data_IF_559799545749
#
_entry.id   IF_559799545749
#
_cell.length_a   1.000
_cell.length_b   1.000
_cell.length_c   1.000
_cell.angle_alpha   90.00
_cell.angle_beta   90.00
_cell.angle_gamma   90.00
#
_symmetry.space_group_name_H-M   'P 1'
#
loop_
_entity.id
_entity.type
_entity.pdbx_description
1 polymer ?
#
# COMPACT_ATOMS: atom_id res chain seq x y z
N UNK A 1 14.55 1.01 -21.92
CA UNK A 1 13.28 0.68 -22.24
C UNK A 1 12.87 -0.80 -21.50
N UNK A 2 12.30 -0.19 -20.12
CA UNK A 2 12.20 -1.55 -19.20
C UNK A 2 11.41 -2.53 -19.91
N UNK A 3 11.58 -3.77 -19.86
CA UNK A 3 10.86 -4.81 -20.02
C UNK A 3 9.52 -4.94 -19.42
N UNK A 4 9.00 -4.19 -19.41
CA UNK A 4 6.99 -4.70 -18.86
C UNK A 4 7.44 -6.11 -18.99
N UNK A 5 7.61 -6.79 -17.97
CA UNK A 5 6.98 -8.35 -18.42
C UNK A 5 5.92 -9.06 -18.69
N UNK A 6 5.83 -9.24 -19.53
CA UNK A 6 4.49 -9.62 -20.38
C UNK A 6 3.36 -10.78 -19.56
N UNK A 7 4.48 -10.84 -18.34
CA UNK A 7 3.37 -11.89 -16.92
C UNK A 7 3.82 -11.47 -15.78
N UNK A 8 3.29 -10.77 -14.96
CA UNK A 8 3.50 -10.76 -13.83
C UNK A 8 3.33 -11.96 -12.83
N UNK A 9 4.30 -12.39 -12.09
CA UNK A 9 3.85 -13.73 -11.39
C UNK A 9 3.52 -13.25 -10.00
N UNK A 10 2.63 -13.94 -9.75
CA UNK A 10 1.82 -13.49 -7.72
C UNK A 10 3.09 -13.63 -7.07
N UNK A 11 3.62 -12.91 -6.26
CA UNK A 11 4.56 -13.51 -5.02
C UNK A 11 3.54 -14.02 -4.10
N UNK A 12 4.11 -15.58 -3.67
CA UNK A 12 3.34 -16.47 -3.11
C UNK A 12 3.14 -15.61 -1.61
N UNK A 13 1.96 -15.94 -1.36
CA UNK A 13 0.95 -15.28 0.12
C UNK A 13 2.45 -15.54 1.43
N UNK A 14 2.80 -14.48 1.89
CA UNK A 14 3.91 -14.78 2.87
C UNK A 14 3.06 -14.88 4.16
N UNK A 15 3.69 -15.94 5.03
CA UNK A 15 2.94 -16.19 6.04
C UNK A 15 3.03 -15.00 7.13
N UNK A 16 1.59 -14.84 7.63
CA UNK A 16 1.53 -13.43 8.53
C UNK A 16 1.87 -13.76 10.03
N UNK A 17 2.30 -14.90 10.28
CA UNK A 17 2.28 -15.76 11.60
C UNK A 17 3.93 -15.38 11.90
N UNK A 18 4.73 -15.21 10.77
CA UNK A 18 6.25 -14.73 10.52
C UNK A 18 6.78 -13.13 11.25
N UNK A 19 5.49 -12.40 10.51
CA UNK A 19 5.47 -11.08 11.43
C UNK A 19 5.12 -10.61 12.93
N UNK A 20 4.71 -11.64 12.93
CA UNK A 20 3.61 -11.59 14.59
C UNK A 20 4.64 -11.97 15.67
N UNK A 21 5.54 -12.83 15.24
CA UNK A 21 6.89 -13.92 16.16
C UNK A 21 7.96 -12.46 16.19
N UNK A 22 8.14 -11.80 15.00
CA UNK A 22 9.36 -10.16 14.88
C UNK A 22 8.58 -9.15 15.88
N UNK A 23 7.42 -8.94 15.64
CA UNK A 23 6.50 -8.38 16.49
C UNK A 23 6.42 -7.86 18.50
N UNK A 24 6.48 -9.79 18.92
CA UNK A 24 6.39 -9.91 19.91
C UNK A 24 7.90 -9.80 19.98
N UNK A 25 8.98 -10.46 19.72
CA UNK A 25 10.21 -10.39 20.02
C UNK A 25 10.68 -9.23 20.18
N UNK A 26 10.20 -7.88 19.35
CA UNK A 26 10.78 -7.10 19.68
C UNK A 26 9.92 -5.65 20.98
N UNK A 27 9.04 -6.41 21.35
CA UNK A 27 7.96 -6.03 22.47
C UNK A 27 8.83 -6.01 23.68
N UNK A 28 8.64 -8.16 23.70
CA UNK A 28 9.76 -8.49 24.68
C UNK A 28 11.01 -7.56 25.07
N UNK A 29 11.92 -7.36 23.91
CA UNK A 29 13.02 -7.02 24.09
C UNK A 29 13.12 -5.93 24.28
N UNK A 30 12.33 -4.89 24.01
CA UNK A 30 12.66 -3.45 24.71
C UNK A 30 11.93 -3.24 26.17
N UNK A 31 10.78 -4.30 26.14
CA UNK A 31 10.51 -4.02 27.93
C UNK A 31 12.04 -4.72 28.70
N UNK A 32 12.55 -5.49 28.03
CA UNK A 32 13.60 -6.17 29.11
C UNK A 32 15.01 -4.93 29.14
N UNK A 33 14.91 -4.72 28.22
CA UNK A 33 16.09 -3.12 27.94
C UNK A 33 15.54 -2.35 29.15
N UNK A 34 14.02 -1.96 28.89
CA UNK A 34 13.69 -0.44 29.63
C UNK A 34 14.10 -1.19 31.04
N UNK A 35 13.50 -2.09 31.69
CA UNK A 35 13.23 -3.02 33.24
C UNK A 35 14.65 -2.88 33.51
N UNK A 36 15.69 -3.59 32.31
CA UNK A 36 17.21 -3.43 33.05
C UNK A 36 17.77 -1.65 32.70
N UNK A 37 17.19 -1.39 32.26
CA UNK A 37 18.06 0.63 32.45
C UNK A 37 17.37 0.87 33.06
N UNK A 38 15.66 0.64 34.02
CA UNK A 38 15.31 1.71 34.91
C UNK A 38 16.31 0.93 36.21
N UNK A 39 16.64 -0.63 36.28
CA UNK A 39 17.28 -1.41 37.64
C UNK A 39 18.63 -0.54 37.30
N UNK A 40 19.31 -0.75 36.30
CA UNK A 40 20.80 -0.16 36.52
C UNK A 40 20.82 1.26 37.10
N UNK A 41 19.83 2.12 36.04
CA UNK A 41 19.70 3.53 36.59
C UNK A 41 19.81 3.56 38.53
N UNK A 42 18.76 3.21 38.92
CA UNK A 42 18.31 2.73 40.41
C UNK A 42 19.15 2.90 41.48
N UNK A 43 20.21 1.68 40.92
CA UNK A 43 21.25 0.60 41.17
C UNK A 43 22.56 2.02 41.74
N UNK A 44 22.90 2.50 40.18
CA UNK A 44 23.64 3.86 40.01
C UNK A 44 23.55 5.02 41.44
N UNK A 45 22.21 5.25 41.20
CA UNK A 45 21.68 6.81 42.30
C UNK A 45 21.83 5.85 43.71
N UNK A 46 21.55 4.81 43.97
CA UNK A 46 21.86 4.63 45.40
C UNK A 46 22.97 3.85 45.79
N UNK A 47 23.82 4.01 44.92
CA UNK A 47 25.54 3.74 45.10
C UNK A 47 25.88 2.30 45.21
N UNK A 48 25.46 1.33 44.93
CA UNK A 48 25.42 0.12 44.45
C UNK A 48 25.05 -0.39 46.34
N UNK A 49 24.23 -0.21 46.64
CA UNK A 49 24.11 -0.69 48.38
C UNK A 49 24.25 -1.38 48.43
N UNK A 50 24.67 -2.86 49.32
CA UNK A 50 24.25 -3.89 49.82
C UNK A 50 23.23 -4.55 50.35
N UNK A 51 22.24 -3.94 50.39
CA UNK A 51 20.87 -3.43 50.87
C UNK A 51 19.68 -4.30 49.58
N UNK A 52 20.44 -3.68 48.14
CA UNK A 52 19.77 -3.54 47.20
C UNK A 52 19.76 -5.13 46.56
N UNK A 53 20.64 -6.13 47.21
CA UNK A 53 20.83 -7.49 46.93
C UNK A 53 21.86 -7.65 46.37
N UNK A 54 21.89 -9.08 45.64
CA UNK A 54 23.20 -9.61 45.28
C UNK A 54 23.37 -9.78 44.02
N UNK A 55 24.03 -8.73 43.04
CA UNK A 55 24.09 -8.32 42.07
C UNK A 55 24.34 -9.84 41.26
N UNK A 56 24.02 -9.66 39.82
CA UNK A 56 24.36 -10.66 39.02
C UNK A 56 25.52 -10.72 38.52
N UNK A 57 26.16 -9.94 38.00
CA UNK A 57 27.98 -8.90 37.88
C UNK A 57 28.35 -8.23 38.63
N UNK A 58 29.60 -7.43 38.49
CA UNK A 58 30.23 -6.95 39.17
C UNK A 58 29.40 -5.72 38.59
N UNK A 59 28.84 -4.36 40.00
CA UNK A 59 27.84 -3.34 39.15
C UNK A 59 27.14 -3.84 38.21
N UNK A 60 26.43 -4.90 38.30
CA UNK A 60 24.95 -5.27 37.14
C UNK A 60 24.00 -5.82 38.45
N UNK A 61 22.68 -5.52 38.32
CA UNK A 61 21.69 -6.10 39.00
C UNK A 61 20.60 -6.99 37.72
N UNK A 62 19.91 -8.01 38.16
CA UNK A 62 18.79 -8.71 37.31
C UNK A 62 17.74 -7.51 36.51
N UNK A 63 17.54 -7.42 35.35
CA UNK A 63 16.61 -6.58 34.57
C UNK A 63 15.42 -5.89 35.44
N UNK A 64 14.88 -7.28 36.28
CA UNK A 64 13.34 -7.10 36.71
C UNK A 64 13.55 -6.88 38.52
N UNK A 65 14.75 -6.41 38.80
CA UNK A 65 14.80 -6.10 40.71
C UNK A 65 14.44 -4.72 40.84
N UNK A 66 14.30 -3.75 39.60
CA UNK A 66 13.40 -2.37 39.77
C UNK A 66 11.67 -2.97 40.70
N UNK A 67 11.66 -3.87 39.63
CA UNK A 67 10.33 -4.35 40.43
C UNK A 67 9.86 -4.75 41.67
N UNK A 68 10.96 -5.40 42.08
CA UNK A 68 11.06 -5.58 43.50
C UNK A 68 11.74 -4.60 44.65
N UNK A 69 12.48 -4.05 44.19
CA UNK A 69 12.77 -2.53 45.00
C UNK A 69 11.69 -1.56 45.00
N UNK A 70 11.16 -1.47 44.17
CA UNK A 70 9.87 -0.43 43.85
C UNK A 70 9.06 -0.95 44.97
N UNK A 71 8.59 -1.83 45.21
CA UNK A 71 7.94 -2.52 46.68
C UNK A 71 8.82 -2.60 47.65
N UNK A 72 9.75 -2.20 47.69
CA UNK A 72 10.13 -2.50 49.07
C UNK A 72 10.59 -0.89 49.58
N UNK A 73 11.21 -0.27 48.34
CA UNK A 73 11.84 1.39 49.01
C UNK A 73 11.17 2.36 48.85
N UNK A 74 10.02 2.34 47.53
CA UNK A 74 9.37 3.53 47.28
C UNK A 74 8.17 3.69 48.01
N UNK A 75 8.90 4.34 49.53
CA UNK A 75 8.06 4.52 50.20
C UNK A 75 8.70 5.95 51.21
N UNK A 76 7.54 6.12 51.84
CA UNK A 76 8.12 7.97 52.36
C UNK A 76 8.94 8.02 53.69
N UNK A 77 9.09 6.56 54.31
CA UNK A 77 9.64 5.84 55.03
C UNK A 77 11.21 6.25 54.82
N UNK A 78 11.81 6.32 53.64
CA UNK A 78 13.37 6.33 52.86
C UNK A 78 13.46 7.63 52.55
N UNK A 79 12.51 8.35 52.60
CA UNK A 79 12.78 9.89 52.28
C UNK A 79 12.26 10.46 50.95
N UNK A 80 11.91 11.49 50.55
CA UNK A 80 11.60 12.51 49.16
C UNK A 80 12.88 11.93 48.41
N UNK A 81 14.20 11.83 48.64
CA UNK A 81 14.76 11.53 47.43
C UNK A 81 14.94 10.25 46.79
N UNK A 82 15.06 9.38 47.69
CA UNK A 82 14.78 8.48 47.18
C UNK A 82 13.69 8.13 46.18
N UNK A 83 12.08 8.21 46.84
CA UNK A 83 11.12 8.31 45.80
C UNK A 83 11.36 9.02 44.40
N UNK A 84 12.44 9.93 44.73
CA UNK A 84 12.59 11.05 43.24
C UNK A 84 12.98 9.70 42.28
N UNK A 85 14.02 8.91 42.67
CA UNK A 85 15.25 7.75 42.59
C UNK A 85 13.91 6.91 41.82
N UNK A 86 12.62 6.36 42.58
CA UNK A 86 12.49 5.27 41.66
C UNK A 86 10.74 6.23 40.86
N UNK A 87 10.95 7.41 40.88
CA UNK A 87 9.94 7.93 39.56
C UNK A 87 10.35 7.92 38.67
N UNK A 88 11.70 8.32 39.10
CA UNK A 88 12.62 8.58 37.46
C UNK A 88 13.03 6.73 37.15
N UNK A 89 13.31 6.12 37.44
CA UNK A 89 13.22 4.67 36.95
C UNK A 89 11.83 3.98 36.44
N UNK A 90 10.75 4.81 37.29
CA UNK A 90 9.66 4.39 36.46
C UNK A 90 9.09 4.94 35.28
N UNK A 91 9.67 6.19 35.19
CA UNK A 91 9.49 6.99 34.42
C UNK A 91 10.45 6.34 32.96
N UNK A 92 11.55 5.78 32.88
CA UNK A 92 11.93 5.07 32.58
C UNK A 92 11.40 3.72 31.43
N UNK A 93 10.98 2.84 32.67
CA UNK A 93 9.95 2.23 31.86
C UNK A 93 8.60 2.06 31.53
N UNK A 94 8.14 3.23 31.84
CA UNK A 94 6.36 4.15 30.76
C UNK A 94 7.13 4.40 29.89
N UNK A 95 8.53 5.00 29.50
CA UNK A 95 8.79 5.48 28.04
C UNK A 95 9.14 3.86 27.37
N UNK A 96 9.79 3.07 28.08
CA UNK A 96 10.21 1.70 27.01
C UNK A 96 8.81 1.14 26.90
N UNK A 97 7.53 1.07 27.89
CA UNK A 97 6.37 0.73 27.78
C UNK A 97 5.79 1.04 26.26
N UNK A 98 5.71 2.55 26.79
CA UNK A 98 5.40 2.86 25.16
C UNK A 98 5.59 2.62 24.03
N UNK A 99 7.21 2.90 23.77
CA UNK A 99 7.89 2.74 22.15
C UNK A 99 7.57 0.81 22.20
N UNK A 100 7.65 -0.17 23.33
CA UNK A 100 7.11 -1.49 23.23
C UNK A 100 6.02 -2.00 22.46
N UNK A 101 5.01 -0.56 22.62
CA UNK A 101 3.93 -1.19 22.39
C UNK A 101 3.82 -0.30 20.81
N UNK A 102 4.38 0.88 20.54
CA UNK A 102 4.55 1.55 19.47
C UNK A 102 5.13 1.33 18.25
N UNK A 103 5.97 0.28 18.50
CA UNK A 103 7.10 0.31 17.71
C UNK A 103 6.58 -1.06 16.92
N UNK A 104 6.31 -2.01 17.59
CA UNK A 104 5.96 -3.10 15.98
C UNK A 104 4.54 -3.14 15.98
N UNK A 105 4.11 -2.51 15.89
CA UNK A 105 2.10 -1.77 15.89
C UNK A 105 2.54 -0.67 14.55
N UNK A 106 3.75 -0.01 14.64
CA UNK A 106 4.27 0.80 13.50
C UNK A 106 4.99 0.01 12.36
N UNK A 107 5.99 -0.60 12.62
CA UNK A 107 6.60 -1.59 11.85
C UNK A 107 5.19 -2.60 10.90
N UNK A 108 4.22 -3.36 11.69
CA UNK A 108 3.19 -3.96 11.06
C UNK A 108 2.88 -3.03 9.92
N UNK A 109 2.20 -2.18 10.50
CA UNK A 109 1.47 -1.61 9.87
C UNK A 109 2.26 -0.57 8.42
N UNK A 110 3.72 -0.26 8.26
CA UNK A 110 4.10 -0.11 7.20
C UNK A 110 4.00 -1.04 6.32
N UNK A 111 4.39 -2.37 7.28
CA UNK A 111 4.98 -3.46 6.29
C UNK A 111 3.06 -4.05 5.10
N UNK A 112 1.97 -3.91 6.02
CA UNK A 112 1.14 -4.21 5.53
C UNK A 112 0.62 -3.45 4.23
N UNK A 113 0.94 -1.79 4.63
CA UNK A 113 0.55 -0.89 3.50
C UNK A 113 1.65 -1.05 2.13
N UNK A 114 2.46 -1.56 2.33
CA UNK A 114 3.92 -2.16 1.13
C UNK A 114 3.13 -3.28 0.69
N UNK A 115 2.57 -4.31 1.33
CA UNK A 115 1.87 -5.41 0.61
C UNK A 115 0.76 -4.93 0.26
N UNK A 116 -0.32 -4.42 0.77
CA UNK A 116 -1.83 -3.86 -0.07
C UNK A 116 -1.18 -3.19 -1.45
N UNK A 117 0.08 -2.50 -1.32
CA UNK A 117 0.83 -2.05 -2.77
C UNK A 117 1.15 -2.83 -4.11
N UNK A 118 1.88 -4.11 -3.69
CA UNK A 118 2.28 -4.67 -4.14
C UNK A 118 0.78 -5.59 -5.04
N UNK A 119 0.68 -5.46 -6.51
CA UNK A 119 -0.67 -5.75 -7.62
C UNK A 119 -0.68 -7.08 -7.38
N UNK A 120 -1.46 -7.84 -6.73
CA UNK A 120 -1.35 -9.87 -6.92
C UNK A 120 -3.07 -10.20 -7.57
N UNK A 121 -2.12 -10.40 -8.93
CA UNK A 121 -2.76 -10.74 -9.84
C UNK A 121 -2.95 -12.29 -10.39
N UNK A 122 -3.10 -12.82 -8.99
CA UNK A 122 -3.45 -14.36 -8.84
C UNK A 122 -4.54 -15.20 -9.59
N UNK A 123 -5.58 -13.74 -10.20
CA UNK A 123 -6.76 -14.39 -10.95
C UNK A 123 -6.37 -13.71 -11.74
N UNK A 124 -5.60 -12.94 -12.49
CA UNK A 124 -5.53 -12.27 -13.64
C UNK A 124 -5.40 -10.94 -13.28
N UNK A 125 -4.31 -9.70 -14.42
CA UNK A 125 -4.28 -8.55 -14.28
C UNK A 125 -5.66 -7.67 -14.65
N UNK A 126 -6.56 -8.43 -15.46
CA UNK A 126 -7.53 -7.58 -16.18
C UNK A 126 -8.64 -7.10 -14.96
N UNK A 127 -8.40 -5.07 -15.29
CA UNK A 127 -9.17 -4.38 -14.30
C UNK A 127 -9.74 -3.18 -15.14
N UNK A 128 -10.54 -2.81 -14.92
CA UNK A 128 -11.44 -1.06 -15.27
C UNK A 128 -9.78 -0.91 -15.20
N UNK A 129 -9.88 0.43 -16.80
CA UNK A 129 -8.72 1.08 -16.84
C UNK A 129 -9.09 2.24 -15.84
N UNK A 130 -7.42 2.93 -15.63
CA UNK A 130 -7.72 3.92 -14.64
C UNK A 130 -7.57 5.20 -15.87
N UNK A 131 -7.67 6.53 -15.45
CA UNK A 131 -7.47 7.39 -16.74
C UNK A 131 -5.97 7.58 -16.88
N UNK A 132 -4.89 7.26 -16.17
CA UNK A 132 -3.65 7.23 -16.45
C UNK A 132 -3.10 6.53 -17.98
N UNK A 133 -4.17 5.27 -17.58
CA UNK A 133 -3.83 3.95 -18.39
C UNK A 133 -4.74 4.43 -19.73
N UNK A 134 -5.68 4.81 -19.53
CA UNK A 134 -6.29 5.27 -21.13
C UNK A 134 -5.61 6.35 -21.64
N UNK A 135 -4.85 7.31 -21.13
CA UNK A 135 -4.06 8.53 -21.59
C UNK A 135 -2.98 7.95 -21.83
N UNK A 136 -2.33 6.87 -21.42
CA UNK A 136 -0.71 6.05 -21.65
C UNK A 136 -0.87 4.63 -22.73
N UNK A 137 -2.50 3.89 -23.05
CA UNK A 137 -2.67 3.72 -24.13
C UNK A 137 -2.75 4.21 -25.37
N UNK A 138 -2.95 5.79 -25.52
CA UNK A 138 -2.82 6.26 -26.65
C UNK A 138 -4.11 6.33 -27.50
N UNK A 139 -5.05 6.09 -27.05
CA UNK A 139 -6.65 5.77 -27.57
C UNK A 139 -7.22 6.60 -27.41
N UNK A 140 -7.06 8.12 -26.80
CA UNK A 140 -8.08 9.27 -26.43
C UNK A 140 -7.51 10.30 -27.56
N UNK A 141 -8.60 11.29 -28.11
CA UNK A 141 -8.37 11.72 -29.56
C UNK A 141 -7.24 12.92 -29.10
N UNK A 142 -5.89 12.53 -30.36
CA UNK A 142 -5.38 13.49 -31.09
C UNK A 142 -4.73 13.79 -32.10
N UNK A 143 -3.75 14.17 -32.72
CA UNK A 143 -3.67 14.20 -34.09
C UNK A 143 -3.01 13.18 -34.74
N UNK A 144 -2.42 12.10 -34.17
CA UNK A 144 -1.70 10.84 -34.43
C UNK A 144 -3.03 9.99 -35.06
N UNK A 145 -3.97 9.69 -33.74
CA UNK A 145 -5.41 9.15 -34.45
C UNK A 145 -6.50 9.94 -34.93
N UNK A 146 -6.17 10.76 -35.18
CA UNK A 146 -7.43 11.70 -36.12
C UNK A 146 -7.80 10.86 -37.69
N UNK A 147 -9.47 11.04 -37.23
CA UNK A 147 -9.45 9.79 -38.55
C UNK A 147 -9.46 8.09 -38.43
N UNK A 148 -9.02 7.97 -36.88
CA UNK A 148 -9.00 6.41 -36.17
C UNK A 148 -10.71 6.45 -35.90
N UNK A 149 -10.70 4.86 -36.26
CA UNK A 149 -11.69 4.22 -36.00
C UNK A 149 -12.69 4.39 -34.22
N UNK A 150 -13.66 5.03 -34.35
CA UNK A 150 -14.61 5.34 -32.93
C UNK A 150 -14.68 3.76 -32.24
N UNK A 151 -14.39 3.80 -30.94
CA UNK A 151 -14.97 2.64 -30.35
C UNK A 151 -15.42 2.32 -29.06
N UNK A 152 -15.24 3.84 -28.63
CA UNK A 152 -16.10 4.03 -27.33
C UNK A 152 -15.73 5.49 -26.64
N UNK A 153 -16.59 5.92 -25.41
CA UNK A 153 -16.00 7.07 -24.92
C UNK A 153 -15.68 6.58 -23.44
N UNK A 154 -14.82 7.72 -23.22
CA UNK A 154 -14.42 7.73 -21.81
C UNK A 154 -14.53 8.95 -21.10
N UNK A 155 -15.37 9.01 -20.20
CA UNK A 155 -15.38 10.46 -19.01
C UNK A 155 -14.74 10.34 -17.98
N UNK A 156 -13.93 11.44 -18.04
CA UNK A 156 -12.88 12.23 -17.09
C UNK A 156 -13.32 13.58 -16.64
N UNK A 157 -13.62 13.15 -15.40
CA UNK A 157 -14.56 14.91 -14.67
C UNK A 157 -15.32 15.49 -15.24
N UNK A 158 -16.10 14.97 -15.99
CA UNK A 158 -17.36 15.43 -16.42
C UNK A 158 -17.21 16.04 -18.17
N UNK A 159 -15.43 15.54 -18.76
CA UNK A 159 -15.43 15.74 -20.08
C UNK A 159 -15.49 14.20 -20.83
N UNK A 160 -16.58 13.92 -21.43
CA UNK A 160 -16.30 12.64 -22.30
C UNK A 160 -15.57 12.80 -23.93
N UNK A 161 -14.70 12.14 -23.81
CA UNK A 161 -13.56 12.03 -25.02
C UNK A 161 -13.58 11.00 -25.75
N UNK A 162 -13.92 10.77 -26.87
CA UNK A 162 -14.80 9.68 -27.77
C UNK A 162 -12.79 8.70 -28.09
N UNK A 163 -12.84 7.62 -27.84
CA UNK A 163 -11.46 6.41 -27.76
C UNK A 163 -11.78 6.51 -29.22
N UNK A 164 -10.19 6.41 -30.04
CA UNK A 164 -9.86 6.44 -31.78
C UNK A 164 -9.04 5.08 -31.17
N UNK A 165 -8.98 4.54 -32.23
CA UNK A 165 -7.83 3.80 -32.87
C UNK A 165 -7.35 3.72 -34.79
N UNK A 166 -5.89 4.32 -35.01
CA UNK A 166 -5.45 4.29 -35.79
C UNK A 166 -4.18 3.77 -36.34
N UNK A 167 -4.54 2.30 -35.70
CA UNK A 167 -3.34 1.47 -36.17
C UNK A 167 -3.40 -0.03 -37.25
N UNK A 168 -2.16 -0.62 -37.36
CA UNK A 168 -2.44 -1.59 -38.36
C UNK A 168 -3.19 -2.46 -37.71
N UNK A 169 -3.81 -2.67 -36.02
CA UNK A 169 -4.38 -3.58 -35.77
C UNK A 169 -5.80 -3.98 -35.94
N UNK A 170 -6.81 -5.52 -35.84
CA UNK A 170 -7.64 -5.70 -36.17
C UNK A 170 -8.49 -5.28 -34.93
N UNK A 171 -9.87 -4.63 -35.03
CA UNK A 171 -11.08 -4.60 -34.09
C UNK A 171 -12.52 -5.57 -34.37
N UNK A 172 -12.38 -6.65 -33.25
CA UNK A 172 -13.51 -6.90 -33.14
C UNK A 172 -15.03 -6.14 -32.61
N UNK A 173 -15.86 -6.07 -33.09
CA UNK A 173 -17.20 -5.43 -32.15
C UNK A 173 -17.98 -6.59 -32.17
N UNK A 174 -18.37 -7.05 -30.50
CA UNK A 174 -19.41 -7.80 -30.45
C UNK A 174 -20.70 -7.43 -29.84
N UNK A 175 -21.60 -7.11 -30.64
CA UNK A 175 -22.59 -6.39 -29.72
C UNK A 175 -24.46 -7.09 -30.38
N UNK A 176 -24.76 -7.02 -29.91
CA UNK A 176 -26.56 -7.60 -30.21
C UNK A 176 -26.85 -7.27 -30.60
N UNK A 177 -28.45 -7.52 -31.09
CA UNK A 177 -29.31 -6.97 -32.10
C UNK A 177 -29.68 -5.10 -31.58
N UNK A 178 -30.15 -4.50 -31.84
CA UNK A 178 -30.52 -3.23 -31.37
C UNK A 178 -29.03 -2.71 -30.29
N UNK A 179 -28.49 -3.21 -30.23
CA UNK A 179 -27.25 -2.97 -29.62
C UNK A 179 -26.55 -0.81 -29.87
N UNK A 180 -27.01 -0.57 -31.36
CA UNK A 180 -26.55 0.42 -32.02
C UNK A 180 -25.02 0.70 -32.48
N UNK A 181 -24.68 -0.40 -32.62
CA UNK A 181 -23.72 -0.78 -33.32
C UNK A 181 -23.04 0.04 -34.70
N UNK A 182 -24.63 0.49 -35.40
CA UNK A 182 -24.41 1.18 -36.23
C UNK A 182 -23.89 2.63 -35.93
N UNK A 183 -24.92 3.11 -35.06
CA UNK A 183 -25.01 4.32 -35.12
C UNK A 183 -23.62 4.67 -33.84
N UNK A 184 -23.30 4.01 -33.20
CA UNK A 184 -22.54 4.04 -31.64
C UNK A 184 -20.80 4.05 -32.26
N UNK A 185 -20.77 3.28 -33.43
CA UNK A 185 -19.14 2.53 -33.85
C UNK A 185 -19.41 2.66 -35.77
N UNK A 186 -19.99 2.43 -36.35
CA UNK A 186 -19.82 2.42 -37.67
C UNK A 186 -20.04 3.60 -38.41
N UNK A 187 -21.16 4.32 -38.33
CA UNK A 187 -21.70 5.45 -38.94
C UNK A 187 -20.28 6.83 -38.33
N UNK A 188 -20.17 6.93 -37.09
CA UNK A 188 -18.88 7.85 -36.75
C UNK A 188 -18.00 7.48 -36.90
N UNK A 189 -17.41 6.54 -37.50
CA UNK A 189 -16.42 6.10 -38.43
C UNK A 189 -15.93 6.14 -39.53
N UNK A 190 -17.67 5.85 -40.28
CA UNK A 190 -17.58 6.23 -42.01
C UNK A 190 -17.22 7.95 -42.10
N UNK A 191 -18.08 8.60 -40.75
CA UNK A 191 -18.39 10.30 -41.35
C UNK A 191 -16.55 10.46 -40.37
N UNK A 192 -15.79 10.04 -40.21
CA UNK A 192 -14.57 10.51 -39.21
C UNK A 192 -13.31 10.04 -40.06
N UNK A 193 -13.06 9.15 -40.52
CA UNK A 193 -12.00 8.56 -40.81
C UNK A 193 -11.65 9.31 -42.17
N UNK A 194 -10.21 8.63 -41.88
CA UNK A 194 -9.55 10.09 -43.17
C UNK A 194 -9.08 9.11 -44.83
N UNK A 195 -9.02 7.87 -44.35
CA UNK A 195 -8.48 6.79 -45.39
C UNK A 195 -9.53 5.87 -45.88
N UNK A 196 -9.15 5.41 -46.99
CA UNK A 196 -10.30 4.81 -47.97
C UNK A 196 -11.20 3.45 -47.34
N UNK A 197 -12.10 3.69 -47.46
CA UNK A 197 -12.65 2.32 -46.52
C UNK A 197 -13.63 1.37 -47.55
N UNK A 198 -13.42 0.21 -47.71
CA UNK A 198 -14.46 -0.97 -47.93
C UNK A 198 -15.58 -1.70 -47.35
N UNK A 199 -16.99 -1.08 -47.63
CA UNK A 199 -17.79 -1.56 -46.74
C UNK A 199 -18.89 -2.81 -47.22
N UNK A 200 -19.06 -3.74 -46.47
CA UNK A 200 -19.73 -4.88 -47.24
C UNK A 200 -21.41 -4.22 -46.37
N UNK A 201 -22.07 -4.19 -47.43
CA UNK A 201 -23.84 -3.31 -46.92
C UNK A 201 -24.88 -4.08 -47.49
N UNK A 202 -24.49 -5.11 -47.07
CA UNK A 202 -25.94 -5.58 -46.79
C UNK A 202 -27.28 -5.35 -47.24
N UNK A 203 -27.89 -4.08 -45.97
CA UNK A 203 -28.75 -2.82 -45.48
C UNK A 203 -29.14 -1.92 -46.61
N UNK A 204 -27.73 -1.32 -47.00
CA UNK A 204 -27.75 -0.07 -47.74
C UNK A 204 -27.62 1.07 -46.64
N UNK A 205 -27.71 0.81 -45.23
CA UNK A 205 -28.09 1.80 -44.54
C UNK A 205 -26.85 2.44 -44.31
N UNK A 206 -25.68 2.29 -44.62
CA UNK A 206 -24.00 2.77 -44.19
C UNK A 206 -24.24 3.80 -45.72
N UNK A 207 -24.48 3.02 -46.82
CA UNK A 207 -24.17 3.66 -48.02
C UNK A 207 -25.45 5.18 -48.04
N UNK A 208 -26.89 4.71 -47.60
CA UNK A 208 -27.32 5.87 -47.20
C UNK A 208 -27.40 7.43 -46.93
N UNK A 209 -26.17 6.94 -45.38
CA UNK A 209 -26.46 7.65 -44.78
C UNK A 209 -24.96 8.50 -44.52
N UNK A 210 -23.72 8.11 -45.42
CA UNK A 210 -22.42 7.99 -45.21
C UNK A 210 -21.67 8.61 -46.51
N UNK A 211 -22.64 7.86 -47.61
CA UNK A 211 -21.61 8.30 -48.89
C UNK A 211 -21.37 9.21 -49.65
N UNK A 212 -22.39 10.68 -48.92
CA UNK A 212 -22.40 11.63 -49.52
C UNK A 212 -21.27 12.48 -48.71
N UNK A 213 -20.20 12.13 -47.98
CA UNK A 213 -19.39 12.55 -47.08
C UNK A 213 -18.11 11.91 -47.94
N UNK A 214 -18.05 10.93 -48.41
CA UNK A 214 -17.22 9.63 -49.12
C UNK A 214 -16.34 10.56 -50.25
#
# INVERSE_FOLDING_TARGET
MSQDTLYHIPKTQQDITRFVWVGLGLFALIVLLSCWAATEYAAWKLGFDPGLGVPMAPYTYFPFDILVWTWKYDRLDYGIPVMEIFSNAHLIMGVGGFFSLVLPVALAYRRTRKADAETNDLHGSAHWATAEEVRKAGILPDEHNKGGVLFGAFEDKGNVQYLRHKGPEHMMVFAPTRSGKGVGIVIPTLLSRDQSVLVHDIKGENWALTSGFR
#
